data_IF_509858552609
#
_entry.id   IF_509858552609
#
_cell.length_a   1.000
_cell.length_b   1.000
_cell.length_c   1.000
_cell.angle_alpha   90.00
_cell.angle_beta   90.00
_cell.angle_gamma   90.00
#
_symmetry.space_group_name_H-M   'P 1'
#
loop_
_entity.id
_entity.type
_entity.pdbx_description
1 polymer ?
#
# COMPACT_ATOMS: atom_id res chain seq x y z
N UNK A 1 8.86 4.78 -13.18
CA UNK A 1 8.02 5.53 -12.25
C UNK A 1 6.59 5.80 -12.07
N UNK A 2 5.61 5.28 -12.25
CA UNK A 2 4.01 5.09 -12.28
C UNK A 2 3.73 5.01 -10.75
N UNK A 3 3.96 5.83 -9.80
CA UNK A 3 3.61 5.11 -8.48
C UNK A 3 4.08 4.79 -8.14
N UNK A 4 5.42 4.25 -8.05
CA UNK A 4 6.48 3.08 -7.47
C UNK A 4 6.77 3.50 -6.23
N UNK A 5 6.31 2.81 -5.21
CA UNK A 5 6.99 3.26 -4.03
C UNK A 5 8.14 2.33 -3.19
N UNK A 6 8.39 1.12 -4.36
CA UNK A 6 9.68 0.37 -3.83
C UNK A 6 9.17 -0.78 -2.64
N UNK A 7 10.64 -1.66 -1.85
CA UNK A 7 9.94 -2.36 -1.53
C UNK A 7 10.24 -1.91 0.20
N UNK A 8 9.37 -1.88 1.27
CA UNK A 8 9.47 -1.08 3.34
C UNK A 8 8.71 -2.65 4.00
N UNK A 9 9.18 -2.37 4.78
CA UNK A 9 8.94 -2.79 6.17
C UNK A 9 7.86 -2.43 6.51
N UNK A 10 6.55 -3.68 8.01
CA UNK A 10 5.78 -2.82 8.62
C UNK A 10 6.26 -1.50 9.63
N UNK A 11 5.10 -0.50 9.34
CA UNK A 11 5.62 0.50 10.34
C UNK A 11 6.47 1.52 9.45
N UNK A 12 6.49 1.90 8.10
CA UNK A 12 7.49 2.49 7.67
C UNK A 12 6.28 3.30 6.75
N UNK A 13 5.17 2.96 6.98
CA UNK A 13 4.09 4.03 6.28
C UNK A 13 2.69 4.17 6.43
N UNK A 14 2.07 5.24 6.48
CA UNK A 14 0.61 5.41 7.42
C UNK A 14 -0.11 4.21 7.35
N UNK A 15 -1.00 4.15 8.86
CA UNK A 15 -1.26 3.29 9.22
C UNK A 15 -2.06 2.52 8.29
N UNK A 16 -3.18 3.51 7.53
CA UNK A 16 -3.92 3.08 6.54
C UNK A 16 -3.39 2.56 5.33
N UNK A 17 -2.43 2.84 5.02
CA UNK A 17 -1.39 2.12 3.80
C UNK A 17 -0.85 0.98 4.18
N UNK A 18 -0.30 0.84 5.74
CA UNK A 18 0.48 -0.58 6.17
C UNK A 18 -1.08 -1.56 6.54
N UNK A 19 -2.19 -1.47 6.79
CA UNK A 19 -3.09 -1.97 6.76
C UNK A 19 -3.48 -2.66 5.34
N UNK A 20 -3.47 -1.93 4.34
CA UNK A 20 -4.06 -2.31 3.63
C UNK A 20 -2.63 -3.28 2.62
N UNK A 21 -1.46 -2.89 2.66
CA UNK A 21 0.03 -3.69 1.87
C UNK A 21 -0.11 -4.93 2.83
N UNK A 22 -0.05 -5.20 3.94
CA UNK A 22 0.49 -6.41 4.98
C UNK A 22 -0.98 -7.69 5.27
N UNK A 23 -1.94 -6.97 4.91
CA UNK A 23 -3.54 -7.52 5.11
C UNK A 23 -4.11 -8.30 3.93
N UNK A 24 -4.08 -7.36 2.76
CA UNK A 24 -4.71 -7.49 1.89
C UNK A 24 -3.96 -8.41 0.28
N UNK A 25 -5.07 -8.55 -0.61
CA UNK A 25 -4.53 -9.69 -1.91
C UNK A 25 -3.63 -8.56 -2.55
N UNK A 26 -2.26 -9.79 -3.31
CA UNK A 26 -1.06 -9.60 -4.09
C UNK A 26 -1.85 -9.32 -5.44
N UNK A 27 -1.59 -8.40 -6.32
CA UNK A 27 -1.85 -8.51 -7.78
C UNK A 27 -3.84 -7.44 -7.93
N UNK A 28 -3.84 -6.83 -6.79
CA UNK A 28 -5.72 -6.02 -7.23
C UNK A 28 -4.98 -4.57 -6.85
N UNK A 29 -5.76 -3.92 -7.03
CA UNK A 29 -5.82 -2.40 -6.85
C UNK A 29 -7.02 -2.46 -5.52
N UNK A 30 -6.38 -1.82 -4.93
CA UNK A 30 -7.00 -1.14 -3.58
C UNK A 30 -7.48 0.04 -3.40
N UNK A 31 -8.79 0.99 -2.79
CA UNK A 31 -9.20 2.24 -2.81
C UNK A 31 -10.32 2.27 -3.18
N UNK A 32 -10.68 4.13 -2.93
CA UNK A 32 -9.73 4.71 -2.66
C UNK A 32 -9.77 5.10 -1.03
N UNK A 33 -8.55 4.75 -1.05
CA UNK A 33 -7.92 4.80 0.56
C UNK A 33 -7.27 6.46 1.19
N UNK A 34 -8.32 6.87 1.97
CA UNK A 34 -8.68 7.72 2.75
C UNK A 34 -7.01 8.19 3.72
N UNK A 35 -6.30 9.20 3.26
CA UNK A 35 -4.77 9.51 4.83
C UNK A 35 -5.18 10.20 4.47
N UNK A 36 -3.72 11.30 5.55
CA UNK A 36 -3.99 12.68 5.78
C UNK A 36 -3.29 12.89 4.70
N UNK A 37 -2.62 12.68 3.96
CA UNK A 37 -2.23 13.10 2.63
C UNK A 37 -3.27 13.35 1.20
N UNK A 38 -4.59 12.83 1.23
CA UNK A 38 -5.72 12.57 0.47
C UNK A 38 -6.44 11.35 -0.05
N UNK A 39 -6.21 10.89 -0.90
CA UNK A 39 -6.78 9.40 -1.33
C UNK A 39 -5.71 9.09 -1.95
N UNK A 40 -5.61 7.72 -1.82
CA UNK A 40 -5.00 6.73 -2.70
C UNK A 40 -5.53 5.91 -3.03
N UNK A 41 -5.23 5.28 -4.57
CA UNK A 41 -5.47 3.74 -4.62
C UNK A 41 -4.22 3.39 -4.74
N UNK A 42 -4.45 1.66 -4.51
CA UNK A 42 -2.71 0.79 -3.91
C UNK A 42 -2.77 -0.53 -4.65
N UNK A 43 -1.75 -0.56 -5.39
CA UNK A 43 -1.48 -1.62 -6.08
C UNK A 43 -0.45 -2.44 -5.29
N UNK A 44 -0.86 -4.02 -4.63
CA UNK A 44 0.90 -4.46 -4.36
C UNK A 44 1.14 -5.50 -5.30
N UNK A 45 2.26 -5.23 -5.76
CA UNK A 45 3.24 -5.79 -6.88
C UNK A 45 3.50 -7.05 -5.98
N UNK A 46 4.22 -6.81 -4.64
CA UNK A 46 5.28 -8.16 -4.23
C UNK A 46 4.79 -8.35 -3.20
N UNK A 47 4.97 -9.45 -2.22
CA UNK A 47 5.12 -9.52 -0.81
C UNK A 47 6.51 -10.88 -0.20
N UNK A 48 7.29 -10.33 0.25
CA UNK A 48 8.50 -11.44 0.60
C UNK A 48 7.93 -11.75 2.12
N UNK A 49 8.62 -12.91 2.57
CA UNK A 49 8.10 -13.70 3.98
C UNK A 49 9.19 -12.88 5.22
#
# INVERSE_FOLDING_TARGET
DGGSLGSFGPGRMVKEFDNVVFNDAIGVVHGPIKTQFGYHLIYIKSRSE
#
